data_IF_279933699951
#
_entry.id   IF_279933699951
#
_cell.length_a   1.000
_cell.length_b   1.000
_cell.length_c   1.000
_cell.angle_alpha   90.00
_cell.angle_beta   90.00
_cell.angle_gamma   90.00
#
_symmetry.space_group_name_H-M   'P 1'
#
loop_
_entity.id
_entity.type
_entity.pdbx_description
1 polymer ?
#
# COMPACT_ATOMS: atom_id res chain seq x y z
N UNK A 1 -27.40 -7.33 -0.74
CA UNK A 1 -27.05 -6.30 -1.85
C UNK A 1 -25.72 -6.55 -1.07
N UNK A 2 -25.20 -6.93 -2.60
CA UNK A 2 -23.59 -7.20 -2.46
C UNK A 2 -23.33 -6.05 -3.24
N UNK A 3 -22.80 -4.91 -2.35
CA UNK A 3 -22.50 -3.57 -2.85
C UNK A 3 -21.12 -3.73 -2.72
N UNK A 4 -20.25 -3.69 -3.91
CA UNK A 4 -18.53 -3.93 -3.44
C UNK A 4 -18.62 -2.10 -3.62
N UNK A 5 -18.47 -2.59 -1.57
CA UNK A 5 -17.70 -0.70 -1.29
C UNK A 5 -16.36 -0.25 -2.06
N UNK A 6 -16.45 0.95 -2.32
CA UNK A 6 -15.76 1.81 -3.05
C UNK A 6 -14.02 1.16 -2.55
N UNK A 7 -13.49 0.29 -2.91
CA UNK A 7 -12.02 -0.22 -2.71
C UNK A 7 -11.32 0.87 -2.76
N UNK A 8 -10.31 0.52 -1.72
CA UNK A 8 -9.20 1.24 -1.66
C UNK A 8 -8.17 0.09 -1.97
N UNK A 9 -7.26 0.36 -3.17
CA UNK A 9 -6.24 -0.62 -3.67
C UNK A 9 -4.97 0.45 -4.18
N UNK A 10 -4.16 -0.90 -3.54
CA UNK A 10 -2.49 -0.22 -3.25
C UNK A 10 -1.57 -0.81 -4.57
N UNK A 11 -0.80 0.04 -5.21
CA UNK A 11 0.28 -0.17 -5.96
C UNK A 11 1.05 -1.10 -5.41
N UNK A 12 1.65 -1.82 -6.39
CA UNK A 12 2.84 -3.48 -6.08
C UNK A 12 3.55 -3.13 -7.21
N UNK A 13 4.45 -3.99 -7.10
CA UNK A 13 5.55 -4.10 -7.85
C UNK A 13 5.91 -3.17 -8.80
N UNK A 14 6.46 -2.50 -8.06
CA UNK A 14 6.93 -0.69 -8.72
C UNK A 14 5.53 -0.43 -9.53
N UNK A 15 4.65 -0.46 -9.33
CA UNK A 15 3.43 0.29 -9.99
C UNK A 15 2.72 -0.73 -11.27
N UNK A 16 3.23 -1.57 -11.73
CA UNK A 16 3.03 -2.57 -12.44
C UNK A 16 1.34 -3.42 -11.67
N UNK A 17 1.56 -3.58 -10.38
CA UNK A 17 0.01 -4.72 -10.10
C UNK A 17 -0.41 -3.63 -8.95
N UNK A 18 -1.82 -4.12 -8.93
CA UNK A 18 -2.53 -3.59 -7.64
C UNK A 18 -2.87 -4.36 -6.60
N UNK A 19 -3.01 -4.52 -5.14
CA UNK A 19 -3.73 -4.95 -4.42
C UNK A 19 -4.78 -4.43 -3.71
N UNK A 20 -5.97 -4.95 -3.56
CA UNK A 20 -6.81 -4.44 -2.65
C UNK A 20 -6.64 -4.54 -1.12
N UNK A 21 -6.97 -3.23 -0.82
CA UNK A 21 -6.48 -2.94 0.49
C UNK A 21 -6.96 -3.88 1.75
N UNK A 22 -8.26 -3.90 1.48
CA UNK A 22 -8.78 -5.07 2.30
C UNK A 22 -8.59 -6.79 2.48
N UNK A 23 -7.87 -7.21 1.52
CA UNK A 23 -7.69 -8.54 0.96
C UNK A 23 -5.92 -8.75 2.01
N UNK A 24 -5.39 -7.20 2.53
CA UNK A 24 -3.64 -7.11 3.24
C UNK A 24 -4.33 -7.54 4.50
N UNK A 25 -3.66 -8.44 5.23
CA UNK A 25 -3.86 -9.03 6.34
C UNK A 25 -2.29 -8.22 7.39
N UNK A 26 -1.31 -8.63 6.98
CA UNK A 26 -0.14 -7.95 7.45
C UNK A 26 0.68 -7.05 6.63
N UNK A 27 1.30 -6.16 6.86
CA UNK A 27 2.47 -5.44 6.44
C UNK A 27 3.60 -5.53 7.19
N UNK A 28 4.97 -5.19 6.51
CA UNK A 28 6.17 -5.85 6.99
C UNK A 28 6.93 -4.58 6.35
N UNK A 29 7.91 -4.05 6.37
CA UNK A 29 8.78 -2.85 6.50
C UNK A 29 9.87 -3.63 7.54
N UNK A 30 10.95 -4.19 6.16
CA UNK A 30 12.12 -4.47 6.73
C UNK A 30 13.20 -3.50 7.00
N UNK A 31 14.69 -3.94 6.79
CA UNK A 31 15.74 -3.12 7.54
C UNK A 31 16.31 -2.25 6.29
N UNK A 32 15.57 -3.64 4.80
CA UNK A 32 16.05 -2.72 3.64
C UNK A 32 15.50 -1.86 3.45
N UNK A 33 14.41 -1.79 3.78
CA UNK A 33 13.25 -0.63 3.06
C UNK A 33 12.13 -1.12 2.71
N UNK A 34 12.36 -2.36 2.29
CA UNK A 34 11.27 -2.98 1.57
C UNK A 34 9.78 -2.81 2.09
N UNK A 35 8.81 -3.09 1.89
CA UNK A 35 7.77 -3.00 2.22
C UNK A 35 6.84 -4.77 1.54
N UNK A 36 6.14 -5.47 1.74
CA UNK A 36 5.72 -6.19 1.61
C UNK A 36 4.28 -6.36 2.65
N UNK A 37 2.97 -7.27 1.80
CA UNK A 37 1.96 -7.04 2.58
C UNK A 37 1.60 -7.98 1.99
N UNK A 38 1.12 -9.30 3.10
CA UNK A 38 0.63 -10.40 3.14
C UNK A 38 -0.72 -10.61 2.78
N UNK A 39 -1.69 -11.12 2.00
CA UNK A 39 -2.53 -11.66 1.53
C UNK A 39 -3.53 -12.46 2.39
N UNK A 40 -4.97 -12.08 2.52
CA UNK A 40 -5.98 -13.16 2.95
C UNK A 40 -6.07 -13.82 1.97
N UNK A 41 -5.30 -15.01 1.82
CA UNK A 41 -5.48 -16.11 0.93
C UNK A 41 -5.26 -17.39 1.44
N UNK A 42 -5.56 -18.45 0.91
CA UNK A 42 -5.03 -20.23 1.91
C UNK A 42 -3.70 -20.08 1.72
N UNK A 43 -2.70 -19.45 0.46
CA UNK A 43 -1.77 -19.50 0.42
C UNK A 43 -0.73 -18.84 1.07
N UNK A 44 -1.06 -17.68 1.52
CA UNK A 44 -0.28 -16.61 2.32
C UNK A 44 0.69 -15.94 1.86
N UNK A 45 -0.13 -15.89 0.35
CA UNK A 45 0.86 -14.53 -0.48
C UNK A 45 1.23 -13.55 -0.05
N UNK A 46 2.43 -13.30 -0.17
CA UNK A 46 3.65 -12.22 0.38
C UNK A 46 3.82 -11.26 -1.21
N UNK A 47 2.96 -9.96 -1.29
CA UNK A 47 3.84 -9.45 -2.63
C UNK A 47 4.33 -7.81 -1.81
N UNK A 48 5.39 -7.84 -2.64
CA UNK A 48 6.51 -6.21 -2.97
C UNK A 48 5.29 -5.16 -2.96
N UNK A 49 5.68 -4.03 -2.00
CA UNK A 49 4.40 -2.85 -2.18
C UNK A 49 5.70 -1.97 -2.58
N UNK A 50 6.66 -2.05 -2.49
CA UNK A 50 7.85 -1.11 -2.22
C UNK A 50 9.31 -1.82 -2.22
N UNK A 51 9.85 -1.93 -3.52
CA UNK A 51 10.94 -2.66 -3.62
C UNK A 51 12.04 -2.00 -2.16
N UNK A 52 13.29 -2.64 -1.53
CA UNK A 52 14.33 -1.99 -0.91
C UNK A 52 15.12 -1.17 -1.71
N UNK A 53 15.24 0.09 -1.44
CA UNK A 53 16.25 0.77 -1.91
C UNK A 53 17.55 1.14 -1.59
N UNK A 54 18.67 1.09 -1.74
CA UNK A 54 20.15 1.03 -0.92
C UNK A 54 20.17 2.88 -1.20
N UNK A 55 19.38 3.67 -1.81
CA UNK A 55 20.05 4.89 -2.16
C UNK A 55 18.89 6.23 -0.90
N UNK A 56 17.79 5.31 -0.69
CA UNK A 56 16.70 6.35 -0.28
C UNK A 56 15.46 5.19 0.76
N UNK A 57 15.96 5.03 2.06
CA UNK A 57 14.96 4.28 2.77
C UNK A 57 13.47 5.17 3.38
N UNK A 58 12.53 4.10 2.95
CA UNK A 58 11.18 5.36 3.88
C UNK A 58 11.14 5.05 5.31
N UNK A 59 10.69 5.92 5.87
CA UNK A 59 10.26 6.87 7.51
C UNK A 59 10.01 4.87 8.24
N UNK A 60 10.85 4.56 9.34
CA UNK A 60 10.37 3.72 9.91
C UNK A 60 8.86 2.98 10.16
N UNK A 61 7.97 4.27 10.07
CA UNK A 61 6.87 4.02 10.04
C UNK A 61 5.84 3.81 8.73
N UNK A 62 6.53 3.88 8.26
CA UNK A 62 6.13 4.17 6.52
C UNK A 62 4.82 2.81 6.38
N UNK A 63 4.90 2.11 6.88
CA UNK A 63 3.28 0.67 6.82
C UNK A 63 2.05 1.38 7.67
N UNK A 64 2.78 1.94 8.49
CA UNK A 64 1.77 2.73 9.35
C UNK A 64 0.61 4.19 8.44
N UNK A 65 1.61 4.83 8.21
CA UNK A 65 1.11 5.93 7.31
C UNK A 65 0.06 5.07 6.09
N UNK A 66 0.57 4.27 5.96
CA UNK A 66 0.04 3.38 4.61
C UNK A 66 -1.93 3.35 5.20
N UNK A 67 -1.90 2.40 6.36
CA UNK A 67 -2.87 2.55 7.10
C UNK A 67 -3.58 2.95 7.54
N UNK A 68 -2.84 4.57 8.11
CA UNK A 68 -3.93 5.58 8.21
C UNK A 68 -4.61 6.14 6.78
N UNK A 69 -4.12 6.02 5.97
CA UNK A 69 -3.88 6.51 4.29
C UNK A 69 -5.15 5.72 3.98
N UNK A 70 -4.98 4.30 3.89
CA UNK A 70 -6.32 3.45 3.67
C UNK A 70 -7.78 3.38 4.27
N UNK A 71 -7.23 3.59 5.99
CA UNK A 71 -8.29 3.78 6.58
C UNK A 71 -8.61 5.50 6.07
N UNK A 72 -8.23 6.58 6.52
CA UNK A 72 -9.21 7.81 5.64
C UNK A 72 -9.76 7.86 4.39
N UNK A 73 -9.62 6.84 3.12
CA UNK A 73 -9.80 6.39 1.73
C UNK A 73 -10.84 6.01 1.85
N UNK A 74 -10.71 4.56 2.86
CA UNK A 74 -12.08 3.99 3.40
C UNK A 74 -13.20 4.09 4.06
N UNK A 75 -13.23 5.38 4.01
CA UNK A 75 -14.66 6.80 4.64
C UNK A 75 -14.92 7.29 3.37
N UNK A 76 -14.30 7.55 2.45
CA UNK A 76 -14.63 8.90 1.20
C UNK A 76 -15.60 7.67 -0.03
N UNK A 77 -16.28 8.16 -0.72
CA UNK A 77 -17.04 7.72 -1.87
C UNK A 77 -16.01 7.37 -3.10
N UNK A 78 -15.90 6.74 -3.34
CA UNK A 78 -15.37 5.80 -4.68
C UNK A 78 -14.20 5.73 -4.36
N UNK A 79 -13.20 4.74 -6.11
CA UNK A 79 -12.59 4.01 -5.72
C UNK A 79 -10.98 4.82 -5.58
N UNK A 80 -10.01 4.15 -4.96
CA UNK A 80 -8.67 5.12 -4.88
C UNK A 80 -7.51 3.88 -5.52
N UNK A 81 -6.90 4.57 -5.58
CA UNK A 81 -5.43 4.29 -5.77
C UNK A 81 -4.40 4.38 -4.97
N UNK A 82 -3.92 4.12 -4.22
CA UNK A 82 -2.55 4.60 -3.21
C UNK A 82 -1.22 3.52 -3.83
N UNK A 83 -0.12 5.00 -4.13
CA UNK A 83 0.73 4.50 -4.28
C UNK A 83 2.16 5.21 -3.43
N UNK A 84 3.72 4.37 -3.21
CA UNK A 84 4.23 4.97 -3.00
C UNK A 84 5.13 5.69 -3.16
N UNK A 85 6.24 7.22 -3.35
CA UNK A 85 6.56 8.43 -3.94
C UNK A 85 7.25 8.33 -3.44
N UNK A 86 8.59 8.64 -4.09
CA UNK A 86 9.79 9.38 -3.47
C UNK A 86 9.94 10.69 -4.63
N UNK A 87 9.60 11.72 -3.51
CA UNK A 87 9.82 13.44 -4.16
C UNK A 87 10.55 14.18 -3.24
N UNK A 88 11.12 15.28 -3.63
CA UNK A 88 11.95 16.28 -2.84
C UNK A 88 12.73 15.71 -1.50
N UNK A 89 13.23 14.36 -2.11
CA UNK A 89 13.97 13.78 -0.74
C UNK A 89 13.02 12.89 0.17
N UNK A 90 12.09 12.66 0.27
CA UNK A 90 10.80 11.87 1.16
C UNK A 90 9.99 11.53 0.71
N UNK A 91 9.65 10.44 0.80
CA UNK A 91 8.75 8.96 1.02
C UNK A 91 7.19 9.43 1.74
N UNK A 92 6.77 9.75 0.48
CA UNK A 92 5.12 9.63 1.09
C UNK A 92 4.19 8.66 0.19
N UNK A 93 3.01 8.72 0.92
CA UNK A 93 1.78 7.97 0.32
C UNK A 93 1.31 9.15 -0.93
N UNK A 94 0.53 8.77 -1.67
CA UNK A 94 -0.16 9.69 -2.26
C UNK A 94 -1.26 8.73 -3.05
N UNK A 95 -2.64 9.25 -3.16
CA UNK A 95 -3.71 9.17 -3.41
C UNK A 95 -4.47 9.54 -4.71
N UNK A 96 -4.69 8.64 -5.62
CA UNK A 96 -5.91 9.10 -6.61
C UNK A 96 -7.24 8.44 -7.05
N UNK A 97 -8.26 8.92 -7.53
CA UNK A 97 -9.03 8.81 -7.99
C UNK A 97 -8.83 7.82 -9.02
N UNK A 98 -9.45 6.26 -8.53
CA UNK A 98 -9.81 5.46 -10.01
C UNK A 98 -10.91 5.57 -11.05
#
# INVERSE_FOLDING_TARGET
>A
MSGTAPGVWIAAGGGHDIVRADAIVMLRLDETGRLTAQLRDDAKVSVSLLEGSSGSRPPDDFHRQLIRAVAQLADSSGAHLVRARYEGGVWHWISEPL
#
